data_IF_302444062734
#
_entry.id   IF_302444062734
#
_cell.length_a   1.000
_cell.length_b   1.000
_cell.length_c   1.000
_cell.angle_alpha   90.00
_cell.angle_beta   90.00
_cell.angle_gamma   90.00
#
_symmetry.space_group_name_H-M   'P 1'
#
loop_
_entity.id
_entity.type
_entity.pdbx_description
1 polymer ?
#
# COMPACT_ATOMS: atom_id res chain seq x y z
N UNK A 1 0.02 -0.54 16.16
CA UNK A 1 0.29 0.68 14.87
C UNK A 1 1.41 1.59 15.45
N UNK A 2 2.28 2.13 14.62
CA UNK A 2 3.63 2.62 15.44
C UNK A 2 3.45 3.83 14.28
N UNK A 3 3.77 5.20 14.42
CA UNK A 3 4.10 6.14 13.57
C UNK A 3 5.16 7.00 13.74
N UNK A 4 6.24 7.28 13.07
CA UNK A 4 7.51 7.80 13.41
C UNK A 4 7.27 8.66 12.61
N UNK A 5 8.54 9.76 12.34
CA UNK A 5 9.24 10.63 11.72
C UNK A 5 9.19 9.98 9.86
N UNK A 6 9.52 8.98 9.87
CA UNK A 6 9.35 7.99 9.05
C UNK A 6 8.99 6.57 8.54
N UNK A 7 8.23 6.16 9.19
CA UNK A 7 7.65 4.96 9.06
C UNK A 7 6.51 4.99 9.68
N UNK A 8 5.16 4.00 9.19
CA UNK A 8 4.49 3.36 9.59
C UNK A 8 4.38 2.18 9.47
N UNK A 9 4.38 1.32 10.64
CA UNK A 9 4.54 0.19 11.26
C UNK A 9 2.94 -0.29 11.24
N UNK A 10 2.76 -1.25 10.75
CA UNK A 10 1.24 -2.33 11.84
C UNK A 10 2.07 -3.56 11.55
N UNK A 11 1.89 -4.35 13.07
CA UNK A 11 1.83 -5.57 13.43
C UNK A 11 0.31 -6.22 13.36
N UNK A 12 0.59 -7.31 12.59
CA UNK A 12 -0.91 -8.45 12.57
C UNK A 12 -0.64 -8.72 14.16
N UNK A 13 -2.52 -8.84 14.26
CA UNK A 13 -2.71 -9.52 15.54
C UNK A 13 -3.95 -10.30 15.54
N UNK A 14 -4.09 -11.63 15.65
CA UNK A 14 -5.22 -12.60 15.58
C UNK A 14 -6.31 -12.12 16.59
N UNK A 15 -5.72 -10.87 17.86
CA UNK A 15 -6.64 -10.60 18.77
C UNK A 15 -7.43 -9.29 18.40
N UNK A 16 -7.10 -8.81 17.05
CA UNK A 16 -7.85 -7.48 17.01
C UNK A 16 -8.93 -7.32 16.96
N UNK A 17 -10.11 -6.98 17.84
CA UNK A 17 -10.95 -6.19 17.99
C UNK A 17 -11.91 -6.32 16.49
N UNK A 18 -11.58 -4.93 15.87
CA UNK A 18 -11.09 -4.39 14.68
C UNK A 18 -10.33 -4.08 13.63
N UNK A 19 -11.27 -4.28 12.63
CA UNK A 19 -9.71 -3.76 11.42
C UNK A 19 -9.67 -2.64 11.21
N UNK A 20 -8.33 -2.21 10.85
CA UNK A 20 -7.42 -0.87 10.80
C UNK A 20 -6.96 -1.02 9.27
N UNK A 21 -7.26 -0.16 8.96
CA UNK A 21 -7.39 0.62 7.71
C UNK A 21 -6.38 2.10 7.62
N UNK A 22 -5.62 1.88 7.21
CA UNK A 22 -4.27 3.31 6.95
C UNK A 22 -3.86 3.44 5.52
N UNK A 23 -3.81 4.61 5.36
CA UNK A 23 -3.61 4.90 4.04
C UNK A 23 -2.71 6.27 4.24
N UNK A 24 -1.44 6.34 2.70
CA UNK A 24 -0.40 7.31 2.88
C UNK A 24 -0.12 7.86 1.53
N UNK A 25 0.69 8.93 1.47
CA UNK A 25 1.13 9.24 0.12
C UNK A 25 2.46 8.87 0.65
N UNK A 26 3.09 7.64 -0.16
CA UNK A 26 4.77 7.13 -0.15
C UNK A 26 5.05 7.97 -1.22
N UNK A 27 6.33 8.62 -0.86
CA UNK A 27 6.85 9.13 -1.64
C UNK A 27 8.48 8.46 -1.49
N UNK A 28 8.80 6.82 -0.90
CA UNK A 28 10.07 6.56 -0.75
C UNK A 28 9.69 5.76 -2.55
N UNK A 29 8.70 4.99 -2.46
CA UNK A 29 8.60 3.68 -3.74
C UNK A 29 8.22 2.49 -3.40
N UNK A 30 7.92 2.45 -2.36
CA UNK A 30 8.50 0.83 -1.82
C UNK A 30 7.55 1.02 -0.53
N UNK A 31 6.63 -0.36 -0.66
CA UNK A 31 6.23 -0.78 0.85
C UNK A 31 7.12 -2.49 1.34
N UNK A 32 6.81 -2.75 2.41
CA UNK A 32 7.41 -4.22 2.76
C UNK A 32 6.12 -4.65 3.82
N UNK A 33 6.25 -5.99 3.77
CA UNK A 33 6.02 -6.71 4.77
C UNK A 33 6.98 -8.09 5.21
N UNK A 34 6.78 -8.43 6.72
CA UNK A 34 7.35 -9.61 6.98
C UNK A 34 6.96 -10.69 7.18
N UNK A 35 7.01 -11.79 6.77
CA UNK A 35 6.20 -12.47 7.13
C UNK A 35 6.79 -14.31 7.54
N UNK A 36 6.01 -15.11 7.74
CA UNK A 36 7.07 -16.40 8.19
C UNK A 36 7.85 -17.33 6.73
N UNK A 37 7.60 -16.38 5.37
CA UNK A 37 8.00 -16.83 4.33
C UNK A 37 9.42 -16.40 3.93
N UNK A 38 9.50 -15.03 4.79
CA UNK A 38 10.54 -13.89 4.25
C UNK A 38 10.12 -12.52 4.26
N UNK A 39 10.47 -11.89 3.55
CA UNK A 39 10.09 -10.26 3.35
C UNK A 39 9.38 -10.13 2.28
N UNK A 40 8.73 -9.65 2.01
CA UNK A 40 7.86 -9.23 0.46
C UNK A 40 7.46 -7.62 0.40
N UNK A 41 7.93 -7.43 -0.83
CA UNK A 41 8.44 -6.20 -1.06
C UNK A 41 7.94 -5.78 -2.38
N UNK A 42 6.99 -4.34 -2.18
CA UNK A 42 6.34 -3.49 -3.57
C UNK A 42 6.81 -2.28 -3.53
N UNK A 43 7.49 -2.41 -5.18
CA UNK A 43 8.10 -1.09 -5.75
C UNK A 43 6.57 -0.81 -6.40
N UNK A 44 6.74 0.49 -6.40
CA UNK A 44 5.51 1.16 -6.90
C UNK A 44 6.16 2.42 -7.93
N UNK A 45 5.84 3.19 -8.92
CA UNK A 45 6.11 4.25 -9.31
C UNK A 45 5.80 5.58 -8.66
N UNK A 46 6.76 6.52 -8.58
CA UNK A 46 6.78 7.59 -8.13
C UNK A 46 5.59 8.58 -8.29
N UNK A 47 5.30 8.96 -7.50
CA UNK A 47 3.72 9.85 -6.90
C UNK A 47 3.83 11.19 -8.13
N UNK A 48 2.61 10.95 -8.75
CA UNK A 48 2.22 11.63 -10.04
C UNK A 48 0.77 11.93 -10.05
N UNK A 49 0.75 13.40 -10.25
CA UNK A 49 -1.06 13.35 -10.59
C UNK A 49 -1.70 13.54 -9.15
N UNK A 50 -3.07 13.05 -9.18
CA UNK A 50 -3.93 13.43 -7.91
C UNK A 50 -4.20 12.08 -7.37
N UNK A 51 -4.51 11.47 -6.05
CA UNK A 51 -4.97 10.33 -5.60
C UNK A 51 -6.18 9.68 -5.33
N UNK A 52 -7.26 9.18 -5.22
CA UNK A 52 -8.13 9.13 -4.20
C UNK A 52 -7.74 8.62 -2.94
N UNK A 53 -8.95 8.14 -2.47
CA UNK A 53 -8.73 8.15 -0.75
C UNK A 53 -7.86 9.24 0.14
N UNK A 54 -8.19 10.53 0.03
CA UNK A 54 -7.67 11.46 0.49
C UNK A 54 -6.04 11.70 0.38
N UNK A 55 -5.35 11.44 -0.87
CA UNK A 55 -4.52 11.38 -1.39
C UNK A 55 -3.64 10.37 -1.15
N UNK A 56 -4.33 9.59 -1.25
CA UNK A 56 -3.10 8.10 -0.97
C UNK A 56 -2.51 7.34 -2.11
N UNK A 57 -1.11 6.85 -2.09
CA UNK A 57 -0.89 5.82 -3.20
C UNK A 57 -0.90 4.32 -2.55
N UNK A 58 -0.89 4.15 -1.20
CA UNK A 58 -0.50 3.16 -0.45
C UNK A 58 -1.74 2.94 0.40
N UNK A 59 -2.34 1.61 0.32
CA UNK A 59 -3.35 1.27 1.96
C UNK A 59 -2.65 0.48 2.22
N UNK A 60 -3.37 -0.12 3.49
CA UNK A 60 -3.27 -1.48 4.18
C UNK A 60 -4.10 -1.70 5.00
N UNK A 61 -4.85 -2.73 4.77
CA UNK A 61 -6.19 -3.03 5.99
C UNK A 61 -4.95 -4.43 6.30
N UNK A 62 -5.77 -4.56 8.13
CA UNK A 62 -5.14 -5.56 8.90
C UNK A 62 -6.59 -5.58 9.52
N UNK A 63 -6.55 -6.84 9.45
CA UNK A 63 -7.53 -7.70 10.28
C UNK A 63 -6.80 -9.27 11.35
N UNK A 64 -7.68 -9.82 11.80
CA UNK A 64 -7.79 -10.92 12.70
C UNK A 64 -7.39 -12.06 11.55
N UNK A 65 -7.31 -12.04 10.56
CA UNK A 65 -7.48 -13.14 9.60
C UNK A 65 -6.06 -13.03 8.64
N UNK A 66 -5.90 -11.81 8.35
CA UNK A 66 -4.77 -11.11 7.25
C UNK A 66 -4.83 -9.90 7.22
N UNK A 67 -3.75 -9.73 6.64
CA UNK A 67 -3.25 -8.30 6.30
C UNK A 67 -3.01 -8.08 4.26
N UNK A 68 -3.95 -6.96 4.16
CA UNK A 68 -3.40 -6.05 2.50
C UNK A 68 -2.82 -4.94 2.71
N UNK A 69 -2.17 -5.32 1.30
CA UNK A 69 -0.95 -3.97 1.45
C UNK A 69 -1.28 -3.91 -0.31
N UNK A 70 -1.82 -2.81 -0.43
CA UNK A 70 -2.01 -2.24 -1.64
C UNK A 70 -1.27 -0.48 -2.43
N UNK A 71 -1.07 -0.57 -3.41
CA UNK A 71 -0.60 0.82 -4.27
C UNK A 71 -2.09 1.07 -5.03
N UNK A 72 -1.99 2.22 -5.29
CA UNK A 72 -2.90 2.37 -6.51
C UNK A 72 -2.46 3.97 -7.49
N UNK A 73 -2.68 3.56 -8.17
CA UNK A 73 -2.68 4.88 -9.25
C UNK A 73 -3.14 5.88 -9.12
N UNK A 74 -2.56 6.96 -9.78
CA UNK A 74 -2.96 8.13 -9.99
C UNK A 74 -4.63 8.18 -10.59
N UNK A 75 -5.26 9.16 -10.43
CA UNK A 75 -6.47 9.13 -10.77
C UNK A 75 -6.18 10.19 -11.98
N UNK A 76 -7.16 9.24 -13.37
CA UNK A 76 -7.03 9.75 -14.84
C UNK A 76 -8.13 10.02 -15.68
N UNK A 77 -9.01 10.33 -16.34
CA UNK A 77 -9.91 10.05 -17.17
C UNK A 77 -9.55 9.00 -18.17
N UNK A 78 -10.34 8.40 -19.03
CA UNK A 78 -10.49 7.50 -19.84
C UNK A 78 -11.46 7.64 -21.01
N UNK A 79 -10.71 7.98 -21.84
CA UNK A 79 -11.30 8.11 -23.06
C UNK A 79 -11.91 6.59 -23.67
N UNK A 80 -13.06 6.08 -24.73
CA UNK A 80 -13.28 4.91 -25.15
C UNK A 80 -12.27 4.71 -26.22
N UNK A 81 -11.36 3.15 -25.47
CA UNK A 81 -10.16 2.40 -26.71
C UNK A 81 -9.04 3.45 -25.83
N UNK A 82 -9.03 4.31 -25.15
CA UNK A 82 -7.96 4.09 -23.89
C UNK A 82 -6.85 3.38 -22.79
N UNK A 83 -6.12 3.44 -22.59
CA UNK A 83 -5.62 2.49 -21.62
C UNK A 83 -4.57 3.36 -20.81
N UNK A 84 -4.98 2.64 -19.54
CA UNK A 84 -3.65 3.16 -18.08
C UNK A 84 -3.00 2.05 -17.40
N UNK A 85 -1.80 2.21 -17.63
CA UNK A 85 -1.35 1.13 -16.60
C UNK A 85 -0.65 1.65 -15.18
N UNK A 86 -0.86 0.63 -14.89
CA UNK A 86 0.09 0.70 -13.07
C UNK A 86 0.51 -0.78 -12.89
N UNK A 87 1.69 -0.54 -12.33
CA UNK A 87 3.31 -1.32 -12.53
C UNK A 87 3.87 -1.21 -10.90
N UNK A 88 3.36 -2.50 -10.48
CA UNK A 88 4.30 -3.26 -9.11
C UNK A 88 5.50 -4.10 -9.67
N UNK A 89 6.38 -4.01 -8.94
CA UNK A 89 7.51 -5.00 -8.78
C UNK A 89 7.37 -5.82 -7.57
N UNK A 90 7.71 -6.95 -7.47
CA UNK A 90 7.16 -8.11 -6.19
C UNK A 90 8.68 -8.30 -5.80
N UNK A 91 9.21 -8.32 -4.81
CA UNK A 91 10.39 -9.31 -4.47
C UNK A 91 10.11 -9.86 -3.10
N UNK A 92 10.50 -10.85 -3.30
CA UNK A 92 10.63 -11.89 -1.93
C UNK A 92 11.57 -12.52 -1.63
N UNK A 93 12.17 -12.06 -0.31
CA UNK A 93 13.31 -12.95 -0.27
C UNK A 93 13.23 -13.17 1.13
#
# INVERSE_FOLDING_TARGET
>A
LVISDDDITIKFDKTMPHALKVGTMNTLGYVYSYTKGGKFTIKMPAPEGSYPDFSCNVESYTYNLFTEIETLSSLFTLKPGEEHTHTEVWTLE
#
